data_IF_578299666937
#
_entry.id   IF_578299666937
#
_cell.length_a   1.000
_cell.length_b   1.000
_cell.length_c   1.000
_cell.angle_alpha   90.00
_cell.angle_beta   90.00
_cell.angle_gamma   90.00
#
_symmetry.space_group_name_H-M   'P 1'
#
loop_
_entity.id
_entity.type
_entity.pdbx_description
1 polymer ?
#
# COMPACT_ATOMS: atom_id res chain seq x y z
N UNK A 1 8.70 -26.71 49.02
CA UNK A 1 9.12 -25.66 47.85
C UNK A 1 9.94 -26.58 46.32
N UNK A 2 9.51 -25.91 45.05
CA UNK A 2 8.80 -24.62 44.93
C UNK A 2 8.23 -24.71 43.66
N UNK A 3 6.84 -24.38 43.26
CA UNK A 3 5.99 -24.45 42.08
C UNK A 3 6.84 -24.04 41.14
N UNK A 4 6.86 -24.45 39.20
CA UNK A 4 7.32 -23.43 38.53
C UNK A 4 5.89 -23.21 37.80
N UNK A 5 5.37 -21.38 37.44
CA UNK A 5 4.75 -21.66 36.44
C UNK A 5 5.41 -21.86 35.11
N UNK A 6 3.54 -22.55 34.57
CA UNK A 6 4.03 -22.57 33.21
C UNK A 6 3.26 -21.51 32.81
N UNK A 7 4.56 -21.22 31.94
CA UNK A 7 4.04 -19.61 30.72
C UNK A 7 3.21 -20.34 29.87
N UNK A 8 1.95 -19.94 29.68
CA UNK A 8 1.15 -20.24 28.78
C UNK A 8 1.40 -19.30 27.24
N UNK A 9 1.69 -19.96 26.26
CA UNK A 9 2.07 -19.34 24.91
C UNK A 9 0.76 -18.31 24.18
N UNK A 10 0.85 -17.41 24.27
CA UNK A 10 -0.26 -16.45 23.83
C UNK A 10 -0.15 -17.01 22.19
N UNK A 11 -1.55 -16.86 21.86
CA UNK A 11 -1.75 -17.60 20.49
C UNK A 11 -1.31 -16.36 19.84
N UNK A 12 -0.18 -16.80 18.46
CA UNK A 12 -0.02 -15.71 17.46
C UNK A 12 -0.97 -15.96 16.38
N UNK A 13 -2.59 -15.18 16.63
CA UNK A 13 -3.86 -14.97 15.79
C UNK A 13 -2.59 -14.24 14.61
N UNK A 14 -2.63 -14.90 13.47
CA UNK A 14 -2.25 -14.64 11.95
C UNK A 14 -3.47 -13.28 12.15
N UNK A 15 -3.30 -12.27 12.07
CA UNK A 15 -4.19 -11.20 11.62
C UNK A 15 -4.66 -11.49 10.14
N UNK A 16 -5.99 -11.73 9.80
CA UNK A 16 -6.99 -11.35 8.23
C UNK A 16 -7.23 -10.35 8.60
N UNK A 17 -7.45 -9.34 7.04
CA UNK A 17 -8.48 -8.41 7.52
C UNK A 17 -9.74 -9.35 7.47
N UNK A 18 -10.95 -7.92 8.14
CA UNK A 18 -12.21 -8.64 8.28
C UNK A 18 -12.39 -9.53 7.09
N UNK A 19 -13.63 -10.73 6.92
CA UNK A 19 -14.02 -11.18 5.32
C UNK A 19 -15.06 -9.85 5.17
N UNK A 20 -15.12 -9.30 4.00
CA UNK A 20 -15.97 -8.55 3.66
C UNK A 20 -17.27 -9.02 3.45
N UNK A 21 -17.86 -9.63 3.85
CA UNK A 21 -19.12 -10.63 4.26
C UNK A 21 -19.70 -11.22 5.62
N UNK A 22 -19.09 -10.52 6.59
CA UNK A 22 -19.58 -10.02 7.84
C UNK A 22 -19.80 -9.01 8.30
N UNK A 23 -21.05 -8.78 8.69
CA UNK A 23 -21.17 -7.65 9.61
C UNK A 23 -20.22 -8.15 10.72
N UNK A 24 -19.42 -7.19 11.05
CA UNK A 24 -18.63 -7.55 12.57
C UNK A 24 -19.47 -7.34 13.67
N UNK A 25 -19.55 -7.84 14.45
CA UNK A 25 -20.22 -7.50 15.73
C UNK A 25 -18.86 -7.00 16.38
N UNK A 26 -18.96 -5.76 16.75
CA UNK A 26 -17.80 -5.53 17.31
C UNK A 26 -17.87 -5.94 18.57
N UNK A 27 -17.17 -6.93 18.94
CA UNK A 27 -16.72 -7.79 20.35
C UNK A 27 -15.02 -7.70 20.15
N UNK A 28 -14.28 -6.26 20.44
CA UNK A 28 -12.83 -6.50 21.20
C UNK A 28 -13.02 -6.39 22.82
N UNK A 29 -12.89 -7.09 23.43
CA UNK A 29 -12.32 -6.94 24.90
C UNK A 29 -12.28 -5.88 25.32
N UNK A 30 -12.67 -5.28 25.95
CA UNK A 30 -12.00 -3.74 26.46
C UNK A 30 -10.73 -4.16 27.27
N UNK A 31 -9.81 -4.37 26.72
CA UNK A 31 -8.41 -4.19 27.79
C UNK A 31 -8.74 -2.50 27.68
N UNK A 32 -8.70 -2.17 28.98
CA UNK A 32 -8.83 -0.29 28.92
C UNK A 32 -7.63 0.21 28.36
N UNK A 33 -7.83 0.77 27.06
CA UNK A 33 -6.60 1.81 26.51
C UNK A 33 -6.06 2.78 27.99
N UNK A 34 -4.71 2.86 27.92
CA UNK A 34 -4.06 4.28 28.46
C UNK A 34 -4.48 5.17 28.01
N UNK A 35 -5.00 6.44 28.37
CA UNK A 35 -5.44 7.28 27.81
C UNK A 35 -4.47 8.60 27.37
N UNK A 36 -4.52 8.64 26.06
CA UNK A 36 -3.68 9.41 25.08
C UNK A 36 -4.09 10.49 25.68
N UNK A 37 -3.10 11.63 25.89
CA UNK A 37 -3.50 13.17 26.13
C UNK A 37 -4.42 14.02 24.70
N UNK A 38 -5.37 14.14 25.21
CA UNK A 38 -6.54 14.86 24.97
C UNK A 38 -6.59 15.76 23.50
N UNK A 39 -6.33 15.21 22.16
CA UNK A 39 -6.50 15.82 20.98
C UNK A 39 -6.65 15.18 19.93
N UNK A 40 -7.60 15.56 18.97
CA UNK A 40 -8.07 15.02 18.08
C UNK A 40 -6.85 14.14 17.22
N UNK A 41 -6.93 12.66 17.06
CA UNK A 41 -6.13 11.61 16.77
C UNK A 41 -5.46 12.57 15.16
N UNK A 42 -4.54 12.53 15.37
CA UNK A 42 -3.84 13.55 13.95
C UNK A 42 -4.61 12.34 12.51
N UNK A 43 -5.24 13.12 11.84
CA UNK A 43 -5.68 12.52 10.28
C UNK A 43 -4.16 11.84 10.01
N UNK A 44 -4.37 10.68 9.42
CA UNK A 44 -3.36 9.67 9.14
C UNK A 44 -3.64 9.32 7.71
N UNK A 45 -4.26 9.24 6.91
CA UNK A 45 -4.73 9.32 5.43
C UNK A 45 -5.69 10.46 5.61
N UNK A 46 -5.79 10.65 4.08
CA UNK A 46 -6.87 11.34 3.32
C UNK A 46 -7.78 10.28 2.61
N UNK A 47 -8.97 10.13 3.12
CA UNK A 47 -9.86 9.24 1.86
C UNK A 47 -10.54 9.95 1.41
N UNK A 48 -11.52 9.44 0.20
CA UNK A 48 -12.70 10.74 -0.72
C UNK A 48 -13.12 9.06 -1.14
N UNK A 49 -14.46 9.51 -1.05
CA UNK A 49 -15.39 9.04 -1.06
C UNK A 49 -16.05 8.60 -2.96
N UNK A 50 -16.01 7.82 -3.45
CA UNK A 50 -16.72 7.93 -4.81
C UNK A 50 -17.92 6.78 -5.26
N UNK A 51 -18.55 6.73 -6.73
CA UNK A 51 -19.13 5.61 -7.03
C UNK A 51 -18.24 4.83 -7.61
N UNK A 52 -18.56 3.62 -7.94
CA UNK A 52 -18.63 2.52 -8.98
C UNK A 52 -17.84 1.65 -7.83
N UNK A 53 -17.33 0.15 -8.29
CA UNK A 53 -17.05 -1.00 -8.37
C UNK A 53 -15.43 -1.03 -8.16
N UNK A 54 -14.45 0.47 -8.51
CA UNK A 54 -13.05 0.46 -8.02
C UNK A 54 -12.62 1.34 -7.00
N UNK A 55 -11.92 1.04 -6.12
CA UNK A 55 -11.35 1.85 -5.28
C UNK A 55 -9.77 2.05 -5.64
N UNK A 56 -8.86 2.75 -5.39
CA UNK A 56 -7.37 3.18 -5.43
C UNK A 56 -7.19 3.42 -4.00
N UNK A 57 -5.82 2.73 -3.57
CA UNK A 57 -4.96 2.75 -2.43
C UNK A 57 -3.39 3.22 -2.25
N UNK A 58 -3.28 4.41 -2.56
CA UNK A 58 -1.39 5.17 -2.36
C UNK A 58 -1.34 5.04 -0.62
N UNK A 59 -0.90 3.46 0.11
CA UNK A 59 -0.07 3.78 1.13
C UNK A 59 0.92 4.55 0.93
N UNK A 60 1.73 4.93 0.43
CA UNK A 60 3.29 5.21 0.14
C UNK A 60 3.16 6.66 -0.37
N UNK A 61 2.02 7.46 -0.47
CA UNK A 61 2.43 8.52 -0.86
C UNK A 61 2.60 9.78 0.30
N UNK A 62 2.19 9.66 1.64
CA UNK A 62 2.82 10.30 2.48
C UNK A 62 4.46 10.16 2.83
N UNK A 63 4.96 11.76 3.24
CA UNK A 63 5.79 12.12 3.27
C UNK A 63 6.20 12.57 4.85
N UNK A 64 5.46 12.99 5.86
CA UNK A 64 5.39 13.53 7.00
C UNK A 64 6.17 12.83 7.74
N UNK A 65 6.77 13.00 8.77
CA UNK A 65 7.46 12.00 9.89
C UNK A 65 7.47 13.35 11.06
N UNK A 66 6.50 12.58 12.31
CA UNK A 66 6.77 13.12 13.60
C UNK A 66 7.70 13.51 14.19
N UNK A 67 7.62 14.86 14.75
CA UNK A 67 9.35 15.38 15.10
C UNK A 67 9.78 14.51 16.04
N UNK A 68 8.96 13.70 17.33
CA UNK A 68 9.94 12.59 17.89
C UNK A 68 10.37 11.58 17.21
N UNK A 69 9.84 11.48 15.49
CA UNK A 69 10.85 10.19 14.98
C UNK A 69 11.51 11.31 14.57
N UNK A 70 11.44 12.18 13.77
CA UNK A 70 12.53 12.37 12.91
C UNK A 70 14.04 13.08 13.58
N UNK A 71 13.41 13.75 14.60
CA UNK A 71 14.94 13.72 15.62
C UNK A 71 15.77 12.03 15.76
N UNK A 72 15.33 11.27 16.17
CA UNK A 72 16.12 9.68 15.81
C UNK A 72 16.65 8.94 14.66
N UNK A 73 15.97 9.93 13.11
CA UNK A 73 16.49 9.11 12.05
C UNK A 73 18.11 9.86 11.75
N UNK A 74 18.31 9.37 11.06
CA UNK A 74 19.66 9.78 10.07
C UNK A 74 19.66 10.68 9.17
N UNK A 75 20.30 11.05 8.17
CA UNK A 75 20.08 12.13 7.37
C UNK A 75 19.30 11.35 5.77
N UNK A 76 19.99 10.03 5.83
CA UNK A 76 19.01 9.06 4.72
C UNK A 76 17.65 8.47 5.49
N UNK A 77 17.17 8.74 6.61
CA UNK A 77 16.09 8.71 6.85
C UNK A 77 15.53 9.59 6.38
N UNK A 78 15.85 11.06 6.80
CA UNK A 78 15.16 12.35 6.32
C UNK A 78 15.11 12.73 5.36
N UNK A 79 15.89 12.27 4.29
CA UNK A 79 15.20 12.37 2.94
C UNK A 79 14.27 11.05 2.11
N UNK A 80 13.93 9.98 2.97
CA UNK A 80 13.13 9.71 2.60
C UNK A 80 12.89 8.87 1.24
N UNK A 81 13.92 8.66 1.02
CA UNK A 81 14.02 8.00 -0.38
C UNK A 81 13.21 7.19 -1.09
N UNK A 82 12.25 6.13 -0.32
CA UNK A 82 11.47 4.99 -0.51
C UNK A 82 10.54 5.13 -0.90
N UNK A 83 10.11 7.00 -0.59
CA UNK A 83 8.51 7.47 -0.46
C UNK A 83 8.25 7.84 -2.16
N UNK A 84 6.87 7.04 -2.40
CA UNK A 84 6.11 7.08 -3.67
C UNK A 84 5.63 8.69 -4.05
N UNK A 85 6.99 9.19 -4.57
CA UNK A 85 6.80 11.06 -4.09
C UNK A 85 6.09 11.59 -4.94
N UNK A 86 4.97 12.24 -5.34
CA UNK A 86 4.08 12.90 -6.09
C UNK A 86 3.29 11.65 -6.55
N UNK A 87 2.39 10.76 -6.19
CA UNK A 87 2.06 9.54 -6.42
C UNK A 87 0.58 9.93 -6.73
N UNK A 88 0.14 10.69 -5.41
CA UNK A 88 -1.19 11.70 -5.61
C UNK A 88 -1.55 12.40 -7.06
N UNK A 89 -0.57 13.29 -7.15
CA UNK A 89 -0.11 14.04 -8.55
C UNK A 89 -0.31 13.29 -9.22
N UNK A 90 0.06 12.14 -9.59
CA UNK A 90 -0.48 11.47 -11.10
C UNK A 90 -1.78 11.50 -10.93
N UNK A 91 -2.16 10.58 -9.74
CA UNK A 91 -3.65 10.54 -9.63
C UNK A 91 -4.93 11.03 -9.59
N UNK A 92 -4.55 12.53 -9.33
CA UNK A 92 -5.53 13.69 -9.41
C UNK A 92 -6.63 13.65 -10.01
N UNK A 93 -6.56 12.94 -11.29
CA UNK A 93 -7.96 12.46 -12.12
C UNK A 93 -9.28 11.83 -11.72
N UNK A 94 -8.37 10.96 -10.64
CA UNK A 94 -9.35 10.22 -10.02
C UNK A 94 -11.07 11.07 -9.56
N UNK A 95 -10.91 12.23 -9.03
CA UNK A 95 -11.91 12.94 -8.85
C UNK A 95 -12.47 13.46 -9.32
N UNK A 96 -12.27 13.67 -10.71
CA UNK A 96 -12.57 13.96 -12.08
C UNK A 96 -13.58 12.40 -12.51
N UNK A 97 -12.89 10.76 -12.00
CA UNK A 97 -13.43 9.83 -12.74
C UNK A 97 -14.58 9.56 -11.09
N UNK A 98 -14.69 10.57 -10.56
CA UNK A 98 -15.73 9.92 -9.09
C UNK A 98 -14.94 8.57 -8.35
N UNK A 99 -13.84 8.01 -8.80
CA UNK A 99 -13.67 6.58 -8.10
C UNK A 99 -12.79 6.56 -6.91
N UNK A 100 -13.27 6.36 -6.12
CA UNK A 100 -13.27 6.00 -4.24
C UNK A 100 -11.94 6.01 -4.31
N UNK A 101 -10.88 7.06 -3.33
CA UNK A 101 -9.62 6.94 -2.96
C UNK A 101 -9.20 6.66 -1.77
N UNK A 102 -7.99 6.38 -1.33
CA UNK A 102 -6.96 6.47 -0.12
C UNK A 102 -6.01 6.79 -0.21
N UNK A 103 -5.15 7.55 0.44
CA UNK A 103 -4.07 8.06 0.36
C UNK A 103 -2.94 8.58 2.17
N UNK A 104 -2.25 7.90 2.23
CA UNK A 104 -1.24 8.19 3.92
C UNK A 104 -0.60 9.13 3.59
N UNK A 105 -0.76 9.68 4.82
CA UNK A 105 -0.07 11.24 4.87
C UNK A 105 1.52 10.90 5.31
N UNK A 106 1.56 10.20 6.24
CA UNK A 106 2.99 9.69 6.79
C UNK A 106 3.94 8.82 5.71
N UNK A 107 5.44 9.14 6.28
CA UNK A 107 5.91 8.11 5.27
C UNK A 107 5.93 6.91 6.03
N UNK A 108 6.52 5.83 4.72
CA UNK A 108 6.50 4.66 4.96
C UNK A 108 7.48 3.86 6.01
N UNK A 109 8.53 4.79 6.25
CA UNK A 109 9.36 4.96 7.24
C UNK A 109 8.78 5.25 9.01
N UNK A 110 7.66 5.62 8.95
CA UNK A 110 6.92 6.03 9.99
C UNK A 110 6.11 4.54 10.20
N UNK A 111 5.35 4.09 9.17
CA UNK A 111 4.92 2.74 9.16
C UNK A 111 4.95 2.15 8.12
N UNK A 112 5.11 1.14 7.07
CA UNK A 112 4.68 0.72 5.86
C UNK A 112 3.31 -0.19 5.99
N UNK A 113 2.25 0.28 5.21
CA UNK A 113 1.03 0.17 5.51
C UNK A 113 0.71 -0.91 4.03
N UNK A 114 1.88 -1.32 3.71
CA UNK A 114 1.51 -2.51 2.59
C UNK A 114 2.59 -3.32 3.24
N UNK A 115 2.89 -3.42 4.51
CA UNK A 115 3.45 -5.07 5.76
C UNK A 115 2.46 -5.23 6.18
N UNK A 116 2.87 -6.54 6.41
CA UNK A 116 1.55 -7.90 7.67
C UNK A 116 2.23 -7.23 8.84
N UNK A 117 0.91 -6.86 9.89
CA UNK A 117 1.55 -6.53 11.31
C UNK A 117 2.55 -7.75 11.82
N UNK A 118 1.86 -8.73 11.53
CA UNK A 118 2.64 -9.70 12.04
C UNK A 118 4.29 -10.65 11.66
N UNK A 119 4.91 -9.91 10.72
CA UNK A 119 6.43 -9.86 10.23
C UNK A 119 6.27 -10.55 9.38
N UNK A 120 5.23 -11.33 9.38
CA UNK A 120 5.38 -12.63 7.86
C UNK A 120 6.12 -11.58 6.79
N UNK A 121 6.78 -13.06 5.79
CA UNK A 121 7.93 -12.55 4.57
C UNK A 121 6.26 -12.62 3.93
N UNK A 122 6.91 -11.65 2.79
CA UNK A 122 5.62 -11.10 1.41
C UNK A 122 6.16 -12.35 0.70
N UNK A 123 7.46 -12.80 0.38
CA UNK A 123 7.67 -13.31 -0.80
C UNK A 123 8.23 -15.10 0.06
N UNK A 124 8.69 -16.00 -0.77
CA UNK A 124 9.30 -17.05 -0.56
C UNK A 124 10.80 -17.17 -0.35
N UNK A 125 11.53 -17.14 0.34
CA UNK A 125 13.53 -17.16 0.87
C UNK A 125 13.27 -15.32 1.17
N UNK A 126 12.33 -14.94 0.98
CA UNK A 126 13.15 -13.40 1.82
C UNK A 126 12.80 -13.27 3.70
N UNK A 127 13.59 -12.59 3.89
CA UNK A 127 13.86 -12.01 5.55
C UNK A 127 11.77 -11.47 6.15
N UNK A 128 12.11 -11.51 7.33
CA UNK A 128 10.93 -10.73 8.04
C UNK A 128 10.58 -9.35 7.20
N UNK A 129 9.29 -8.95 7.26
CA UNK A 129 8.72 -8.05 6.78
C UNK A 129 8.31 -6.88 7.48
N UNK A 130 9.37 -6.17 7.58
CA UNK A 130 9.44 -4.83 8.77
C UNK A 130 8.20 -3.80 8.53
N UNK A 131 7.38 -3.77 9.50
CA UNK A 131 6.23 -2.86 9.95
C UNK A 131 6.82 -1.63 9.61
N UNK A 132 7.88 -1.31 10.21
CA UNK A 132 8.58 -0.17 10.59
C UNK A 132 9.81 -0.34 10.36
N UNK A 133 10.29 0.08 9.25
CA UNK A 133 11.89 -0.37 8.09
C UNK A 133 12.63 0.36 9.26
N UNK A 134 13.68 -0.29 9.44
CA UNK A 134 15.05 0.44 10.02
C UNK A 134 16.28 0.81 8.65
N UNK A 135 16.10 0.15 7.99
CA UNK A 135 17.37 0.48 6.86
C UNK A 135 16.21 0.89 5.27
N UNK A 136 16.88 1.70 4.68
CA UNK A 136 16.45 1.72 3.06
C UNK A 136 16.49 0.80 2.17
N UNK A 137 16.08 1.21 1.15
CA UNK A 137 16.00 0.08 -0.41
C UNK A 137 17.15 0.27 -0.77
N UNK A 138 18.22 0.90 -0.48
CA UNK A 138 19.80 1.21 -0.64
C UNK A 138 20.67 0.46 0.54
N UNK A 139 20.15 -0.31 1.75
CA UNK A 139 20.48 -0.79 2.59
C UNK A 139 20.92 0.48 3.44
N UNK A 140 20.71 1.98 3.89
CA UNK A 140 20.81 2.96 4.69
C UNK A 140 20.60 2.90 6.05
N UNK A 141 21.30 2.87 7.05
CA UNK A 141 20.41 3.31 8.17
C UNK A 141 19.21 4.44 8.03
N UNK A 142 17.68 4.31 8.82
CA UNK A 142 16.57 4.94 8.62
C UNK A 142 17.08 5.60 10.42
N UNK A 143 17.24 5.06 11.66
CA UNK A 143 17.58 5.92 12.31
C UNK A 143 18.75 5.74 12.80
N UNK A 144 19.01 6.64 13.78
CA UNK A 144 20.47 6.72 14.50
C UNK A 144 21.00 5.41 15.15
N UNK A 145 22.08 5.10 15.60
CA UNK A 145 22.33 3.86 16.60
C UNK A 145 21.81 4.18 17.82
N UNK A 146 21.42 2.67 18.45
CA UNK A 146 20.41 2.95 19.05
C UNK A 146 19.33 3.52 19.70
N UNK A 147 18.87 4.40 18.36
CA UNK A 147 17.73 5.06 18.82
C UNK A 147 16.33 4.40 17.65
N UNK A 148 16.83 2.82 17.45
CA UNK A 148 15.65 2.34 16.07
C UNK A 148 14.46 1.95 17.13
N UNK A 149 12.98 1.83 16.85
CA UNK A 149 11.92 1.85 17.34
C UNK A 149 11.58 0.36 18.03
N UNK A 150 11.50 0.04 19.83
CA UNK A 150 11.22 -1.04 20.18
C UNK A 150 10.21 -1.56 19.76
N UNK A 151 9.46 -3.04 19.88
CA UNK A 151 8.39 -3.44 20.03
C UNK A 151 7.20 -2.56 20.75
N UNK A 152 6.93 -2.20 21.76
CA UNK A 152 6.05 -1.38 22.00
C UNK A 152 5.98 -0.14 21.62
N UNK A 153 6.83 0.46 20.92
CA UNK A 153 6.75 1.53 19.70
C UNK A 153 6.12 0.61 18.43
N UNK A 154 6.58 -0.14 17.90
CA UNK A 154 6.20 -1.05 16.97
C UNK A 154 4.53 -1.20 17.29
N UNK A 155 4.16 -1.69 18.01
CA UNK A 155 2.82 -2.09 18.39
C UNK A 155 1.71 -0.61 18.14
N UNK A 156 2.20 0.45 18.79
CA UNK A 156 1.85 1.58 19.41
C UNK A 156 1.78 2.20 17.56
N UNK A 157 2.68 2.61 17.25
CA UNK A 157 2.66 2.28 15.30
C UNK A 157 1.58 1.79 14.27
N UNK A 158 1.50 0.65 14.54
CA UNK A 158 0.57 -0.29 14.53
C UNK A 158 -0.83 0.37 14.45
N UNK A 159 -1.40 0.29 15.57
CA UNK A 159 -2.48 1.01 15.96
C UNK A 159 -2.92 2.16 15.44
N UNK A 160 -1.89 2.95 15.65
CA UNK A 160 -2.36 4.80 15.51
C UNK A 160 -2.09 4.90 13.90
N UNK A 161 -1.31 3.82 13.04
CA UNK A 161 -0.95 4.33 11.99
C UNK A 161 -1.72 3.83 10.72
N UNK A 162 -1.17 2.40 10.87
CA UNK A 162 -1.89 0.93 10.37
C UNK A 162 -3.17 0.55 10.31
N UNK A 163 -3.91 0.41 11.45
CA UNK A 163 -4.94 0.21 11.58
C UNK A 163 -6.42 0.93 11.38
N UNK A 164 -6.08 2.40 11.35
CA UNK A 164 -6.88 3.60 10.87
C UNK A 164 -6.83 3.53 9.13
N UNK A 165 -5.65 3.27 8.59
CA UNK A 165 -5.53 3.36 7.32
C UNK A 165 -6.26 1.83 6.45
N UNK A 166 -6.40 1.29 6.92
CA UNK A 166 -6.86 0.09 6.38
C UNK A 166 -7.73 -0.35 6.65
N UNK A 167 -8.96 -0.05 8.09
CA UNK A 167 -10.10 -0.04 8.62
C UNK A 167 -10.75 0.76 7.06
N UNK A 168 -10.39 2.06 7.06
CA UNK A 168 -10.78 3.21 6.23
C UNK A 168 -11.04 2.13 4.56
N UNK A 169 -9.75 1.74 4.22
CA UNK A 169 -9.58 1.47 3.31
C UNK A 169 -10.43 0.09 2.92
N UNK A 170 -10.48 -1.01 4.12
CA UNK A 170 -11.68 -1.66 4.04
C UNK A 170 -13.28 -1.37 4.21
N UNK A 171 -13.29 -0.22 4.33
CA UNK A 171 -15.00 0.31 4.46
C UNK A 171 -15.01 0.77 2.75
N UNK A 172 -14.09 1.68 2.11
CA UNK A 172 -13.94 1.65 1.04
C UNK A 172 -14.57 0.78 -0.05
N UNK A 173 -13.86 -0.63 0.09
CA UNK A 173 -14.15 -1.48 -0.40
C UNK A 173 -15.50 -2.01 -0.06
N UNK A 174 -15.98 -2.12 1.04
CA UNK A 174 -17.03 -2.75 1.44
C UNK A 174 -18.60 -1.87 0.73
N UNK A 175 -18.37 -1.28 0.73
CA UNK A 175 -19.41 0.20 0.14
C UNK A 175 -19.08 -0.40 -1.08
N UNK A 176 -18.37 -0.21 -2.28
CA UNK A 176 -18.14 -0.61 -3.32
C UNK A 176 -18.82 -1.88 -3.55
N UNK A 177 -18.48 -3.21 -2.98
CA UNK A 177 -19.24 -4.59 -2.55
C UNK A 177 -20.48 -4.82 -2.71
N UNK A 178 -21.01 -3.96 -1.06
CA UNK A 178 -22.06 -4.05 -0.87
C UNK A 178 -23.35 -3.75 -1.80
N UNK A 179 -22.79 -2.49 -2.77
CA UNK A 179 -23.63 -1.72 -3.66
C UNK A 179 -23.66 -3.05 -5.49
N UNK A 180 -22.48 -3.24 -5.85
CA UNK A 180 -22.21 -3.89 -6.86
C UNK A 180 -22.01 -5.31 -6.94
N UNK A 181 -21.84 -5.94 -6.13
CA UNK A 181 -21.22 -7.64 -6.15
C UNK A 181 -19.93 -8.07 -5.94
N UNK A 182 -19.55 -7.10 -6.79
CA UNK A 182 -17.89 -6.99 -7.08
C UNK A 182 -17.33 -5.59 -7.15
N UNK A 183 -16.21 -6.00 -6.13
CA UNK A 183 -15.01 -4.51 -6.57
C UNK A 183 -13.65 -4.45 -6.76
N UNK A 184 -13.03 -4.44 -6.86
CA UNK A 184 -11.80 -4.05 -7.55
C UNK A 184 -10.31 -2.76 -7.10
N UNK A 185 -9.38 -3.58 -6.57
CA UNK A 185 -8.83 -2.65 -5.90
C UNK A 185 -7.13 -2.38 -6.79
N UNK A 186 -6.74 -0.82 -7.42
CA UNK A 186 -5.65 -0.75 -7.55
C UNK A 186 -4.62 -0.02 -6.43
N UNK A 187 -3.92 -0.95 -6.15
CA UNK A 187 -3.07 -0.41 -5.42
C UNK A 187 -1.80 0.34 -6.10
N UNK A 188 -1.71 1.62 -6.22
CA UNK A 188 -1.01 2.27 -6.60
C UNK A 188 0.31 3.39 -6.30
N UNK A 189 1.41 2.30 -6.70
CA UNK A 189 2.72 2.56 -5.81
C UNK A 189 4.29 3.35 -7.36
N UNK A 190 4.71 3.33 -6.79
CA UNK A 190 6.07 4.06 -7.39
C UNK A 190 7.35 3.78 -6.89
N UNK A 191 8.52 3.86 -7.51
CA UNK A 191 9.60 3.56 -7.00
C UNK A 191 10.65 4.15 -8.01
N UNK A 192 12.01 3.68 -7.47
CA UNK A 192 13.47 4.51 -8.60
C UNK A 192 13.48 3.31 -9.23
N UNK A 193 13.82 3.80 -10.25
CA UNK A 193 14.75 2.94 -11.73
C UNK A 193 15.94 1.98 -11.33
N UNK A 194 16.59 2.21 -9.84
CA UNK A 194 18.03 1.40 -9.64
C UNK A 194 17.70 1.26 -8.51
N UNK A 195 17.67 0.17 -7.88
CA UNK A 195 17.70 -0.73 -6.23
C UNK A 195 18.29 -1.62 -5.91
N UNK A 196 19.76 -1.68 -6.64
CA UNK A 196 20.31 -3.04 -6.38
C UNK A 196 19.87 -4.05 -5.92
N UNK A 197 19.43 -3.07 -4.39
CA UNK A 197 19.50 -4.57 -3.15
C UNK A 197 17.62 -5.28 -3.72
N UNK A 198 16.80 -4.92 -4.26
CA UNK A 198 15.03 -5.06 -4.34
C UNK A 198 15.32 -5.59 -5.74
N UNK A 199 16.02 -5.68 -6.90
CA UNK A 199 16.13 -6.36 -8.56
C UNK A 199 16.83 -5.63 -9.07
N UNK A 200 17.48 -6.74 -9.97
CA UNK A 200 19.06 -6.87 -10.87
C UNK A 200 18.36 -5.64 -11.85
N UNK A 201 19.19 -5.09 -12.71
CA UNK A 201 19.05 -3.86 -13.65
C UNK A 201 17.58 -2.79 -13.59
N UNK A 202 17.54 -2.36 -14.36
CA UNK A 202 16.91 -1.11 -15.08
C UNK A 202 15.22 -1.13 -14.47
N UNK A 203 14.49 -1.23 -13.53
CA UNK A 203 12.89 -1.47 -13.26
C UNK A 203 12.52 -1.17 -14.62
N UNK A 204 11.56 -1.82 -15.23
CA UNK A 204 10.47 -1.70 -16.42
C UNK A 204 9.87 -0.21 -15.73
N UNK A 205 9.27 0.28 -17.33
CA UNK A 205 8.53 1.51 -16.48
C UNK A 205 7.08 1.17 -15.99
N UNK A 206 6.34 0.45 -16.14
CA UNK A 206 4.57 -0.18 -15.78
C UNK A 206 5.01 -1.49 -14.85
N UNK A 207 4.92 -2.09 -13.93
CA UNK A 207 4.79 -3.52 -13.41
C UNK A 207 4.13 -3.78 -12.19
N UNK A 208 3.14 -4.77 -12.85
CA UNK A 208 1.83 -4.85 -12.36
C UNK A 208 2.00 -5.97 -12.04
N UNK A 209 1.77 -6.16 -10.26
CA UNK A 209 1.57 -7.06 -9.34
C UNK A 209 0.23 -7.82 -9.48
N UNK A 210 0.09 -9.35 -9.77
CA UNK A 210 -1.23 -9.78 -9.57
C UNK A 210 -1.27 -11.22 -8.50
N UNK A 211 -0.58 -11.22 -7.54
CA UNK A 211 0.22 -12.29 -6.73
C UNK A 211 0.47 -13.61 -7.99
N UNK A 212 1.07 -13.32 -9.00
CA UNK A 212 1.33 -15.04 -9.90
C UNK A 212 -0.25 -15.27 -10.33
N UNK A 213 -0.50 -13.87 -10.82
CA UNK A 213 -2.60 -14.15 -11.24
C UNK A 213 -3.96 -14.61 -10.09
N UNK A 214 -3.07 -14.86 -8.72
CA UNK A 214 -3.82 -15.16 -7.78
C UNK A 214 -5.04 -14.20 -7.05
N UNK A 215 -4.57 -12.77 -7.57
CA UNK A 215 -5.44 -11.67 -6.58
C UNK A 215 -6.25 -11.08 -7.63
N UNK A 216 -6.75 -11.69 -9.02
CA UNK A 216 -7.79 -10.96 -9.82
C UNK A 216 -8.30 -11.70 -10.58
N UNK A 217 -8.97 -11.67 -11.22
CA UNK A 217 -9.85 -12.67 -12.30
C UNK A 217 -8.83 -12.86 -13.85
N UNK A 218 -8.56 -13.87 -14.56
CA UNK A 218 -7.56 -13.48 -15.68
C UNK A 218 -8.00 -12.62 -16.67
N UNK A 219 -9.35 -12.21 -16.91
CA UNK A 219 -10.22 -11.47 -18.14
C UNK A 219 -9.44 -10.17 -17.50
N UNK A 220 -9.83 -9.88 -15.80
CA UNK A 220 -9.73 -8.43 -15.47
C UNK A 220 -8.02 -8.69 -16.13
N UNK A 221 -7.20 -9.17 -15.44
CA UNK A 221 -5.29 -9.61 -15.38
C UNK A 221 -5.02 -8.60 -17.05
N UNK A 222 -5.57 -10.07 -17.76
CA UNK A 222 -5.71 -9.34 -18.98
C UNK A 222 -5.34 -8.67 -19.95
N UNK A 223 -6.52 -7.54 -19.40
CA UNK A 223 -6.99 -6.62 -20.16
C UNK A 223 -6.09 -5.05 -19.69
N UNK A 224 -6.00 -5.54 -18.42
CA UNK A 224 -5.53 -4.27 -17.77
C UNK A 224 -3.62 -4.50 -18.13
N UNK A 225 -3.29 -5.61 -18.56
CA UNK A 225 -1.81 -5.84 -19.14
C UNK A 225 -1.95 -5.31 -21.03
N UNK A 226 -3.27 -5.75 -21.81
CA UNK A 226 -3.30 -5.21 -22.88
C UNK A 226 -3.57 -3.35 -22.93
N UNK A 227 -3.72 -3.04 -21.38
CA UNK A 227 -3.71 -1.64 -21.51
C UNK A 227 -2.61 -0.71 -20.98
N UNK A 228 -1.80 -1.69 -20.63
CA UNK A 228 -0.24 -1.51 -20.33
C UNK A 228 0.48 -1.47 -21.51
N UNK A 229 0.55 -2.28 -22.38
CA UNK A 229 0.91 -2.76 -23.56
C UNK A 229 0.78 -1.85 -24.38
N UNK A 230 -0.07 -0.95 -24.60
CA UNK A 230 -0.40 0.17 -25.34
C UNK A 230 -0.32 1.53 -25.03
N UNK A 231 0.70 1.60 -24.06
CA UNK A 231 1.61 2.85 -23.42
C UNK A 231 2.88 2.73 -24.34
N UNK A 232 2.83 3.43 -25.50
CA UNK A 232 3.95 3.56 -26.70
C UNK A 232 5.30 4.07 -25.89
N UNK A 233 6.21 3.85 -26.00
CA UNK A 233 7.31 4.41 -25.90
C UNK A 233 7.54 4.14 -24.55
N UNK A 234 6.72 3.25 -23.50
CA UNK A 234 7.04 2.50 -22.21
C UNK A 234 7.51 1.27 -22.13
N UNK A 235 8.18 0.50 -21.27
CA UNK A 235 8.31 -0.65 -20.86
C UNK A 235 7.55 -1.61 -20.06
N UNK A 236 6.84 -2.67 -19.45
CA UNK A 236 6.40 -3.07 -18.77
C UNK A 236 6.89 -4.51 -18.49
N UNK A 237 6.07 -4.72 -17.14
CA UNK A 237 6.85 -6.21 -16.62
C UNK A 237 5.16 -6.60 -16.16
N UNK A 238 5.14 -8.06 -15.39
CA UNK A 238 4.08 -8.35 -14.82
C UNK A 238 4.26 -9.56 -13.85
N UNK A 239 4.46 -9.37 -12.88
CA UNK A 239 4.41 -10.05 -11.80
C UNK A 239 6.61 -10.48 -11.28
N UNK A 240 7.04 -9.09 -12.19
CA UNK A 240 8.13 -8.88 -11.78
C UNK A 240 8.46 -7.70 -11.80
N UNK A 241 9.73 -7.23 -11.13
CA UNK A 241 10.08 -7.84 -9.49
C UNK A 241 9.09 -7.69 -8.53
N UNK A 242 8.43 -6.84 -8.91
CA UNK A 242 7.06 -6.69 -7.77
C UNK A 242 6.01 -7.82 -8.31
N UNK A 243 5.18 -8.44 -7.12
CA UNK A 243 3.87 -9.35 -7.38
C UNK A 243 2.98 -8.84 -7.09
N UNK A 244 3.03 -7.70 -6.03
CA UNK A 244 1.96 -7.52 -5.13
C UNK A 244 2.23 -7.47 -3.64
N UNK A 245 1.98 -6.43 -2.51
CA UNK A 245 2.60 -6.55 -1.70
C UNK A 245 1.52 -7.28 -0.58
N UNK A 246 0.93 -6.61 0.62
CA UNK A 246 0.37 -7.29 1.89
C UNK A 246 -0.97 -7.02 1.33
N UNK A 247 -1.11 -5.58 0.49
CA UNK A 247 -2.96 -5.23 0.25
C UNK A 247 -3.18 -5.70 -0.58
N UNK A 248 -2.45 -6.08 -1.72
CA UNK A 248 -2.63 -6.97 -2.91
C UNK A 248 -3.31 -8.59 -2.71
N UNK A 249 -2.59 -8.55 -1.58
CA UNK A 249 -2.54 -10.46 -1.13
C UNK A 249 -4.07 -10.39 -0.36
N UNK A 250 -4.22 -9.18 0.36
CA UNK A 250 -4.65 -9.69 1.69
C UNK A 250 -6.37 -9.32 1.02
N UNK A 251 -6.48 -8.52 0.17
CA UNK A 251 -7.85 -8.26 -0.27
C UNK A 251 -8.29 -8.53 -1.83
N UNK A 252 -7.53 -9.61 -2.46
CA UNK A 252 -7.49 -9.71 -3.71
C UNK A 252 -7.96 -11.58 -3.25
N UNK A 253 -9.47 -11.67 -3.64
CA UNK A 253 -10.02 -12.92 -3.43
C UNK A 253 -10.81 -13.27 -4.54
N UNK A 254 -10.40 -12.90 -5.49
CA UNK A 254 -11.58 -13.27 -7.01
C UNK A 254 -12.14 -14.33 -6.69
N UNK A 255 -12.13 -15.26 -6.00
CA UNK A 255 -13.64 -16.32 -5.83
C UNK A 255 -15.01 -15.93 -4.97
N UNK A 256 -14.13 -14.77 -4.30
CA UNK A 256 -15.37 -13.44 -3.35
C UNK A 256 -15.79 -12.58 -4.11
N UNK A 257 -15.33 -12.26 -5.45
CA UNK A 257 -15.69 -10.97 -6.00
C UNK A 257 -15.01 -9.53 -5.66
N UNK A 258 -13.68 -9.69 -4.97
CA UNK A 258 -12.68 -9.23 -4.94
C UNK A 258 -11.42 -8.95 -5.87
N UNK A 259 -11.12 -8.09 -6.42
CA UNK A 259 -9.83 -8.19 -7.10
C UNK A 259 -8.99 -7.55 -6.43
N UNK A 260 -7.72 -7.45 -6.81
CA UNK A 260 -6.96 -6.64 -6.42
C UNK A 260 -5.52 -6.36 -7.38
N UNK A 261 -5.11 -5.33 -8.04
CA UNK A 261 -3.67 -5.13 -8.43
C UNK A 261 -2.83 -4.89 -7.91
N UNK A 262 -1.64 -5.00 -8.12
CA UNK A 262 -0.65 -3.52 -7.72
C UNK A 262 -0.14 -3.35 -9.41
N UNK A 263 0.36 -1.70 -9.29
CA UNK A 263 1.20 -0.93 -10.47
C UNK A 263 1.81 -0.03 -9.84
N UNK A 264 3.04 -1.07 -9.75
CA UNK A 264 4.40 -0.19 -9.38
C UNK A 264 5.11 0.44 -11.22
N UNK A 265 5.00 2.11 -10.73
CA UNK A 265 5.49 2.69 -12.02
C UNK A 265 6.86 3.02 -11.55
N UNK A 266 8.00 3.08 -12.16
CA UNK A 266 9.11 3.44 -11.95
C UNK A 266 9.22 5.62 -12.19
N UNK A 267 9.74 5.62 -11.00
CA UNK A 267 9.49 7.53 -10.86
C UNK A 267 10.48 8.25 -11.86
N UNK A 268 11.52 7.76 -12.73
CA UNK A 268 11.86 8.30 -13.92
C UNK A 268 11.37 8.75 -15.02
N UNK A 269 9.99 8.03 -14.84
CA UNK A 269 8.81 8.40 -16.18
C UNK A 269 8.41 10.18 -15.70
N UNK A 270 8.20 10.42 -14.64
CA UNK A 270 7.74 11.72 -14.54
C UNK A 270 8.37 12.14 -13.49
N UNK A 271 9.22 12.43 -12.56
CA UNK A 271 10.16 13.07 -11.97
C UNK A 271 11.71 12.57 -11.43
N UNK A 272 12.37 13.67 -11.21
CA UNK A 272 14.02 13.11 -10.73
C UNK A 272 13.93 12.12 -9.55
N UNK A 273 14.46 10.79 -9.54
CA UNK A 273 14.91 10.35 -8.62
C UNK A 273 15.86 10.39 -7.74
N UNK A 274 16.22 11.94 -7.22
CA UNK A 274 17.32 11.98 -6.45
C UNK A 274 16.75 13.75 -5.51
N UNK A 275 16.88 13.86 -4.45
CA UNK A 275 16.44 15.31 -3.65
C UNK A 275 16.95 16.20 -4.97
N UNK A 276 16.11 17.42 -4.43
CA UNK A 276 14.90 17.15 -4.27
C UNK A 276 13.38 16.79 -4.10
N UNK A 277 13.85 15.85 -5.08
CA UNK A 277 12.37 14.85 -5.78
C UNK A 277 11.65 15.55 -6.76
N UNK A 278 11.79 16.24 -7.60
CA UNK A 278 11.35 16.95 -8.56
C UNK A 278 10.23 16.66 -9.50
N UNK A 279 9.52 16.88 -9.31
CA UNK A 279 8.52 16.42 -10.52
C UNK A 279 8.19 16.84 -11.54
N UNK A 280 8.52 16.33 -13.01
CA UNK A 280 8.63 16.44 -14.42
C UNK A 280 7.01 16.98 -14.70
N UNK A 281 6.54 17.94 -14.65
CA UNK A 281 5.79 17.81 -15.74
C UNK A 281 5.10 17.38 -17.26
N UNK A 282 6.19 17.48 -17.50
CA UNK A 282 6.51 17.13 -18.75
C UNK A 282 5.94 15.42 -18.90
N UNK A 283 7.02 15.06 -18.05
CA UNK A 283 6.80 13.04 -17.98
C UNK A 283 5.61 12.87 -17.38
N UNK A 284 5.19 13.31 -16.27
CA UNK A 284 3.72 13.39 -15.50
C UNK A 284 2.85 13.62 -16.38
N UNK A 285 2.58 14.70 -17.69
CA UNK A 285 1.79 14.62 -19.10
C UNK A 285 1.94 13.81 -19.64
N UNK A 286 3.15 12.97 -20.08
CA UNK A 286 2.92 12.26 -20.77
C UNK A 286 2.26 10.57 -20.27
N UNK A 287 2.72 10.71 -18.63
CA UNK A 287 2.34 8.94 -18.36
C UNK A 287 0.84 9.18 -17.76
N UNK A 288 0.65 10.54 -17.30
CA UNK A 288 -1.13 10.06 -16.70
C UNK A 288 -2.10 9.74 -17.80
N UNK A 289 -1.95 9.55 -18.81
CA UNK A 289 -3.18 9.41 -19.97
C UNK A 289 -3.07 8.07 -19.90
N UNK A 290 -1.90 7.22 -19.55
CA UNK A 290 -1.79 5.97 -19.69
C UNK A 290 -2.22 4.91 -18.34
N UNK A 291 -2.22 6.04 -16.99
CA UNK A 291 -2.72 5.71 -15.45
C UNK A 291 -4.42 5.58 -15.68
N UNK A 292 -4.54 6.66 -16.11
CA UNK A 292 -5.96 6.92 -16.70
C UNK A 292 -6.65 5.86 -17.70
N UNK A 293 -6.25 5.02 -17.88
CA UNK A 293 -6.72 3.92 -19.41
C UNK A 293 -6.56 2.70 -18.12
N UNK A 294 -5.72 2.78 -17.53
CA UNK A 294 -5.53 1.30 -16.70
C UNK A 294 -6.76 1.50 -15.43
N UNK A 295 -6.85 2.78 -14.72
CA UNK A 295 -7.96 2.85 -14.28
C UNK A 295 -9.37 2.38 -14.74
N UNK A 296 -9.64 3.14 -16.20
CA UNK A 296 -10.71 3.08 -16.38
C UNK A 296 -10.75 1.42 -16.92
N UNK A 297 -9.70 0.79 -17.62
CA UNK A 297 -10.42 -0.48 -18.02
C UNK A 297 -10.41 -1.08 -16.48
N UNK A 298 -9.55 -0.91 -15.59
CA UNK A 298 -10.50 -1.62 -14.53
C UNK A 298 -11.65 -1.34 -13.89
N UNK A 299 -11.94 -0.03 -14.08
CA UNK A 299 -13.53 0.38 -13.59
C UNK A 299 -14.77 -0.70 -14.60
N UNK A 300 -14.45 -0.25 -15.71
CA UNK A 300 -15.08 -0.62 -16.98
C UNK A 300 -15.81 -2.31 -17.00
N UNK A 301 -14.60 -2.78 -16.33
CA UNK A 301 -14.37 -4.18 -16.16
C UNK A 301 -15.12 -4.77 -15.50
N UNK A 302 -14.94 -4.12 -13.94
CA UNK A 302 -15.63 -4.67 -12.92
C UNK A 302 -17.44 -4.12 -12.50
N UNK A 303 -17.63 -2.83 -13.53
CA UNK A 303 -18.79 -2.08 -13.95
C UNK A 303 -19.98 -3.31 -15.11
N UNK A 304 -19.44 -3.91 -15.56
CA UNK A 304 -19.67 -4.93 -16.41
C UNK A 304 -20.23 -6.35 -15.71
N UNK A 305 -19.34 -6.91 -14.72
CA UNK A 305 -19.31 -7.85 -14.10
C UNK A 305 -20.58 -7.40 -12.88
N UNK A 306 -20.62 -6.30 -12.71
CA UNK A 306 -21.71 -5.68 -11.32
C UNK A 306 -23.38 -5.60 -11.74
N UNK A 307 -23.51 -5.65 -13.57
CA UNK A 307 -24.70 -5.68 -14.55
C UNK A 307 -25.18 -7.42 -15.07
N UNK A 308 -23.79 -8.30 -14.79
CA UNK A 308 -24.34 -9.49 -15.01
C UNK A 308 -24.94 -10.57 -13.78
#
# INVERSE_FOLDING_TARGET
>A
MGNRPRIARAHSGVFRPPPLHARVPLVYHRARPQPHPQGPTPMVYKAVEGTGPLVVSMPHAGALTPEEVAERMTDAGRAAADTDWHVNRLYEFLDELEVPHIRSIYSRYVCDLNRPPDGSPLYDGQGASELVPTRTFDGAAIYQDDCEPGEDEIRSRWRDYWQPYHLALANLMLQAKDRYGVVVLLEAHTTRSQIPGLFDGTLPDFNLGTRDGASCAPDLRDRVVAAVQQAEGYSHAVDHPFKGGFITRSYGRPDEGTHALQLELAQRTYMQESPPWTYSNKGGGLVRPHLRRIVETMRDWAEAQAQG
#
